data_IF_834156765035
#
_entry.id   IF_834156765035
#
_cell.length_a   1.000
_cell.length_b   1.000
_cell.length_c   1.000
_cell.angle_alpha   90.00
_cell.angle_beta   90.00
_cell.angle_gamma   90.00
#
_symmetry.space_group_name_H-M   'P 1'
#
loop_
_entity.id
_entity.type
_entity.pdbx_description
1 polymer ?
#
# COMPACT_ATOMS: atom_id res chain seq x y z
N UNK A 1 -10.26 -32.91 10.36
CA UNK A 1 -10.46 -31.49 11.25
C UNK A 1 -11.42 -30.92 10.80
N UNK A 2 -12.44 -30.49 12.12
CA UNK A 2 -13.76 -29.76 11.48
C UNK A 2 -12.98 -27.92 11.53
N UNK A 3 -13.24 -26.95 10.79
CA UNK A 3 -12.68 -25.93 10.65
C UNK A 3 -12.84 -25.53 12.56
N UNK A 4 -13.70 -25.58 13.11
CA UNK A 4 -14.06 -25.09 14.43
C UNK A 4 -13.09 -25.24 15.25
N UNK A 5 -12.69 -26.57 15.03
CA UNK A 5 -11.00 -27.66 15.78
C UNK A 5 -10.04 -26.76 15.66
N UNK A 6 -9.62 -26.57 14.84
CA UNK A 6 -8.56 -25.44 13.52
C UNK A 6 -8.54 -24.11 14.09
N UNK A 7 -9.70 -23.60 14.21
CA UNK A 7 -9.85 -22.08 15.35
C UNK A 7 -9.06 -22.30 16.57
N UNK A 8 -9.65 -22.93 17.09
CA UNK A 8 -9.25 -23.28 18.87
C UNK A 8 -8.14 -23.65 18.69
N UNK A 9 -7.58 -23.98 17.84
CA UNK A 9 -6.34 -24.65 18.59
C UNK A 9 -5.31 -23.49 17.67
N UNK A 10 -5.32 -22.96 16.72
CA UNK A 10 -4.99 -21.75 16.00
C UNK A 10 -4.80 -20.57 17.80
N UNK A 11 -6.12 -20.28 18.08
CA UNK A 11 -6.31 -19.32 19.36
C UNK A 11 -5.02 -19.91 20.41
N UNK A 12 -5.54 -21.08 20.63
CA UNK A 12 -4.67 -21.29 21.89
C UNK A 12 -2.80 -21.40 21.44
N UNK A 13 -2.51 -21.88 20.52
CA UNK A 13 -1.30 -21.43 19.76
C UNK A 13 -0.70 -19.73 20.26
N UNK A 14 -1.54 -18.80 19.87
CA UNK A 14 -1.46 -18.10 19.83
C UNK A 14 -1.32 -17.04 21.13
N UNK A 15 -2.17 -17.50 22.37
CA UNK A 15 -2.26 -17.13 23.30
C UNK A 15 -0.60 -17.78 24.20
N UNK A 16 -0.20 -18.55 23.85
CA UNK A 16 0.80 -19.54 24.56
C UNK A 16 2.16 -18.77 23.40
N UNK A 17 1.94 -17.78 22.48
CA UNK A 17 3.17 -17.78 21.63
C UNK A 17 3.71 -16.13 22.39
N UNK A 18 5.14 -16.38 22.61
CA UNK A 18 5.83 -14.89 23.35
C UNK A 18 6.50 -14.35 21.89
N UNK A 19 7.20 -15.21 21.25
CA UNK A 19 7.87 -14.72 20.20
C UNK A 19 7.02 -13.41 19.35
N UNK A 20 7.83 -12.31 19.43
CA UNK A 20 7.60 -11.10 18.46
C UNK A 20 7.01 -11.09 16.99
N UNK A 21 8.51 -11.64 16.80
CA UNK A 21 8.56 -11.99 15.20
C UNK A 21 7.55 -12.67 14.92
N UNK A 22 7.14 -13.83 15.41
CA UNK A 22 6.09 -15.18 14.91
C UNK A 22 4.70 -14.19 15.10
N UNK A 23 4.46 -13.36 15.75
CA UNK A 23 3.33 -12.95 15.85
C UNK A 23 2.97 -11.68 14.74
N UNK A 24 3.87 -11.29 14.45
CA UNK A 24 4.15 -9.88 13.37
C UNK A 24 3.75 -10.44 11.93
N UNK A 25 4.40 -11.72 11.75
CA UNK A 25 4.59 -12.71 10.29
C UNK A 25 2.88 -13.02 10.33
N UNK A 26 2.29 -13.77 11.69
CA UNK A 26 0.80 -14.07 11.07
C UNK A 26 -0.34 -12.91 11.03
N UNK A 27 0.56 -11.63 11.98
CA UNK A 27 -0.52 -10.61 11.89
C UNK A 27 -0.50 -9.73 10.13
N UNK A 28 0.51 -10.05 9.53
CA UNK A 28 0.83 -9.75 8.30
C UNK A 28 0.20 -10.73 7.44
N UNK A 29 0.11 -12.38 7.96
CA UNK A 29 -1.39 -13.02 7.02
C UNK A 29 -2.45 -13.00 7.13
N UNK A 30 -2.88 -12.07 7.85
CA UNK A 30 -4.36 -12.16 8.59
C UNK A 30 -4.76 -11.15 7.41
N UNK A 31 -4.02 -10.00 7.60
CA UNK A 31 -4.00 -8.22 6.49
C UNK A 31 -4.08 -8.37 5.35
N UNK A 32 -2.83 -9.15 4.52
CA UNK A 32 -3.66 -9.55 3.21
C UNK A 32 -3.95 -10.71 2.65
N UNK A 33 -4.66 -11.66 3.60
CA UNK A 33 -5.68 -12.05 3.54
C UNK A 33 -7.22 -11.42 3.46
N UNK A 34 -7.20 -10.41 4.23
CA UNK A 34 -8.73 -9.78 4.33
C UNK A 34 -8.33 -8.77 2.72
N UNK A 35 -7.60 -8.72 2.33
CA UNK A 35 -7.14 -7.49 1.13
C UNK A 35 -7.34 -6.25 2.07
N UNK A 36 -6.82 -6.06 3.37
CA UNK A 36 -6.56 -5.37 3.88
C UNK A 36 -5.30 -4.55 3.38
N UNK A 37 -4.31 -5.36 3.00
CA UNK A 37 -3.10 -4.84 2.30
C UNK A 37 -4.25 -4.02 0.51
N UNK A 38 -3.96 -2.45 1.24
CA UNK A 38 -3.74 -1.91 -0.10
C UNK A 38 -2.55 -2.04 -0.44
N UNK A 39 -2.05 -3.01 -1.49
CA UNK A 39 -0.71 -3.46 -1.43
C UNK A 39 0.33 -2.44 -1.41
N UNK A 40 0.40 -1.42 -0.98
CA UNK A 40 1.07 -0.25 -1.33
C UNK A 40 1.79 1.07 -0.39
N UNK A 41 0.28 0.67 0.38
CA UNK A 41 0.57 1.44 1.81
C UNK A 41 -0.51 2.67 1.71
N UNK A 42 -1.31 2.82 0.32
CA UNK A 42 -1.71 4.06 0.10
C UNK A 42 -3.35 3.63 0.86
N UNK A 43 -3.71 4.93 1.30
CA UNK A 43 -4.97 5.02 1.32
C UNK A 43 -5.99 5.08 0.68
N UNK A 44 -7.45 4.75 0.42
CA UNK A 44 -8.66 4.97 -0.48
C UNK A 44 -8.69 6.49 -1.32
N UNK A 45 -8.01 7.62 -0.58
CA UNK A 45 -7.89 8.97 -0.67
C UNK A 45 -7.01 8.97 -1.94
N UNK A 46 -5.63 8.64 -1.40
CA UNK A 46 -4.60 8.64 -2.22
C UNK A 46 -4.30 7.62 -3.59
N UNK A 47 -5.33 6.59 -3.45
CA UNK A 47 -5.75 6.10 -4.65
C UNK A 47 -6.79 6.55 -5.47
N UNK A 48 -7.41 7.43 -4.90
CA UNK A 48 -8.48 8.11 -5.87
C UNK A 48 -7.47 9.72 -6.32
N UNK A 49 -6.56 9.92 -6.21
CA UNK A 49 -5.49 11.09 -6.47
C UNK A 49 -5.15 10.37 -7.89
N UNK A 50 -4.33 9.01 -6.98
CA UNK A 50 -3.29 8.97 -8.21
C UNK A 50 -4.60 8.32 -9.79
N UNK A 51 -6.07 7.50 -9.41
CA UNK A 51 -6.92 7.23 -10.35
C UNK A 51 -7.09 8.97 -11.43
N UNK A 52 -7.42 10.02 -10.66
CA UNK A 52 -7.67 11.17 -10.93
C UNK A 52 -6.87 11.62 -12.00
N UNK A 53 -5.60 11.27 -11.61
CA UNK A 53 -4.32 11.91 -12.58
C UNK A 53 -3.97 11.02 -13.72
N UNK A 54 -4.27 9.73 -13.68
CA UNK A 54 -4.31 8.64 -15.15
C UNK A 54 -5.29 8.94 -15.87
N UNK A 55 -6.46 9.14 -15.09
CA UNK A 55 -7.60 9.11 -16.49
C UNK A 55 -7.36 10.98 -17.26
N UNK A 56 -7.29 12.04 -16.37
CA UNK A 56 -6.19 13.06 -16.99
C UNK A 56 -5.10 12.83 -18.22
N UNK A 57 -4.39 12.29 -17.67
CA UNK A 57 -3.21 12.25 -18.46
C UNK A 57 -3.87 11.04 -20.31
N UNK A 58 -5.13 10.09 -19.92
CA UNK A 58 -5.92 9.23 -20.94
C UNK A 58 -6.36 9.99 -21.46
N UNK A 59 -6.77 10.96 -21.31
CA UNK A 59 -7.56 12.04 -22.06
C UNK A 59 -6.95 13.41 -22.72
N UNK A 60 -5.66 13.26 -22.33
CA UNK A 60 -4.31 14.07 -22.93
C UNK A 60 -4.73 15.52 -21.91
N UNK A 61 -4.85 15.51 -20.83
CA UNK A 61 -5.37 16.62 -20.19
C UNK A 61 -4.22 16.70 -18.82
N UNK A 62 -3.67 15.68 -18.83
CA UNK A 62 -2.79 15.64 -17.55
C UNK A 62 -1.48 16.75 -17.98
N UNK A 63 -1.28 17.47 -17.02
CA UNK A 63 -0.19 17.96 -17.26
C UNK A 63 1.57 16.95 -17.54
N UNK A 64 2.28 17.26 -18.72
CA UNK A 64 3.14 16.26 -18.77
C UNK A 64 4.46 17.64 -19.45
N UNK A 65 5.47 17.05 -19.28
CA UNK A 65 7.04 17.97 -19.48
C UNK A 65 8.23 17.35 -19.92
N UNK A 66 8.24 18.09 -20.98
CA UNK A 66 9.64 17.46 -21.35
C UNK A 66 10.87 17.02 -20.48
N UNK A 67 11.83 16.72 -21.34
CA UNK A 67 12.88 16.70 -20.38
C UNK A 67 13.54 18.46 -20.35
N UNK A 68 13.69 19.18 -21.19
CA UNK A 68 13.94 20.18 -21.15
C UNK A 68 13.28 21.20 -20.50
N UNK A 69 11.83 21.17 -20.07
CA UNK A 69 11.16 22.02 -19.68
C UNK A 69 11.24 21.23 -17.91
N UNK A 70 11.80 20.14 -17.84
CA UNK A 70 12.18 19.66 -16.24
C UNK A 70 13.56 20.47 -15.41
N UNK A 71 14.57 20.27 -16.77
CA UNK A 71 15.79 20.56 -16.68
C UNK A 71 15.96 22.17 -16.46
N UNK A 72 14.97 22.95 -16.89
CA UNK A 72 15.04 24.70 -16.77
C UNK A 72 14.34 24.73 -15.64
N UNK A 73 13.25 24.10 -15.08
CA UNK A 73 12.50 23.95 -13.76
C UNK A 73 13.20 23.64 -12.81
N UNK A 74 14.16 22.44 -12.77
CA UNK A 74 15.13 22.24 -11.37
C UNK A 74 16.56 23.44 -11.26
N UNK A 75 17.13 24.29 -12.73
CA UNK A 75 17.70 25.19 -12.13
C UNK A 75 16.96 26.39 -11.95
N UNK A 76 15.58 26.89 -12.06
CA UNK A 76 15.41 28.21 -11.66
C UNK A 76 14.73 28.18 -9.90
N UNK A 77 14.49 26.55 -9.84
CA UNK A 77 14.46 26.02 -8.19
C UNK A 77 15.50 26.56 -7.27
N UNK A 78 16.44 26.33 -7.84
CA UNK A 78 18.22 26.48 -7.46
C UNK A 78 18.47 27.91 -7.16
N UNK A 79 17.72 28.92 -7.60
CA UNK A 79 18.15 30.00 -8.03
C UNK A 79 17.20 31.24 -7.12
N UNK A 80 16.17 30.22 -6.46
CA UNK A 80 15.63 31.28 -5.46
C UNK A 80 16.43 30.83 -3.70
#
# INVERSE_FOLDING_TARGET
MSTESLKLQLIEHLLRTTDESLLKQVAALFRSAKGEEDADGLTDEQYSIVKERYEEYKRGEGKSYTWEEVREMARKSKKA
#
